data_IF_426259098649
#
_entry.id   IF_426259098649
#
_cell.length_a   1.000
_cell.length_b   1.000
_cell.length_c   1.000
_cell.angle_alpha   90.00
_cell.angle_beta   90.00
_cell.angle_gamma   90.00
#
_symmetry.space_group_name_H-M   'P 1'
#
loop_
_entity.id
_entity.type
_entity.pdbx_description
1 polymer ?
#
# COMPACT_ATOMS: atom_id res chain seq x y z
N UNK A 1 -16.04 6.23 9.00
CA UNK A 1 -15.85 7.58 9.38
C UNK A 1 -16.94 7.87 10.01
N UNK A 2 -18.35 7.58 10.54
CA UNK A 2 -18.95 8.13 11.76
C UNK A 2 -18.24 7.84 13.17
N UNK A 3 -17.31 7.03 12.84
CA UNK A 3 -16.77 6.60 14.39
C UNK A 3 -15.75 7.89 14.82
N UNK A 4 -15.11 8.79 13.60
CA UNK A 4 -14.33 9.69 14.12
C UNK A 4 -15.12 10.98 14.26
N UNK A 5 -16.11 11.14 13.65
CA UNK A 5 -17.09 12.20 13.83
C UNK A 5 -18.08 12.27 14.81
N UNK A 6 -18.06 11.09 15.43
CA UNK A 6 -19.02 10.54 16.69
C UNK A 6 -18.27 10.92 18.13
N UNK A 7 -16.27 10.48 17.37
CA UNK A 7 -15.19 10.89 18.66
C UNK A 7 -15.49 12.47 18.80
N UNK A 8 -15.50 13.51 17.57
CA UNK A 8 -16.20 14.72 18.03
C UNK A 8 -17.09 15.11 18.61
N UNK A 9 -18.49 14.62 18.41
CA UNK A 9 -19.45 14.61 19.14
C UNK A 9 -19.49 14.70 20.59
N UNK A 10 -18.56 13.51 21.09
CA UNK A 10 -18.47 13.38 22.63
C UNK A 10 -17.44 13.73 23.34
N UNK A 11 -16.46 15.08 22.60
CA UNK A 11 -15.64 15.88 23.55
C UNK A 11 -14.56 15.29 23.63
N UNK A 12 -14.10 13.92 23.41
CA UNK A 12 -12.92 12.91 24.01
C UNK A 12 -11.70 12.67 22.34
N UNK A 13 -10.89 13.27 22.46
CA UNK A 13 -9.98 12.90 21.39
C UNK A 13 -9.69 14.37 20.55
N UNK A 14 -9.72 15.37 20.52
CA UNK A 14 -9.90 16.57 19.20
C UNK A 14 -8.53 17.74 19.75
N UNK A 15 -7.15 17.07 19.52
CA UNK A 15 -6.29 18.29 19.28
C UNK A 15 -5.29 17.89 18.10
N UNK A 16 -5.52 16.46 17.62
CA UNK A 16 -4.65 16.00 16.72
C UNK A 16 -5.22 16.00 15.46
N UNK A 17 -4.34 16.00 14.44
CA UNK A 17 -4.48 15.54 13.06
C UNK A 17 -4.48 14.32 12.59
N UNK A 18 -5.38 13.57 11.71
CA UNK A 18 -5.32 12.42 11.65
C UNK A 18 -5.03 12.33 10.01
N UNK A 19 -3.81 11.58 9.63
CA UNK A 19 -3.99 11.11 8.05
C UNK A 19 -4.64 9.42 8.26
N UNK A 20 -5.11 9.27 7.39
CA UNK A 20 -5.66 8.21 6.74
C UNK A 20 -5.43 7.61 5.34
N UNK A 21 -4.69 5.74 5.29
CA UNK A 21 -4.45 5.41 4.04
C UNK A 21 -5.25 4.56 4.09
N UNK A 22 -6.00 4.23 3.43
CA UNK A 22 -7.01 2.87 2.86
C UNK A 22 -6.43 2.65 1.88
N UNK A 23 -6.44 1.36 1.79
CA UNK A 23 -5.71 0.50 0.86
C UNK A 23 -6.82 -0.68 0.69
N UNK A 24 -7.46 -0.59 -0.56
CA UNK A 24 -8.59 -1.21 -0.88
C UNK A 24 -8.39 -2.50 -1.44
N UNK A 25 -8.65 -3.61 -0.64
CA UNK A 25 -7.61 -4.74 -1.38
C UNK A 25 -9.14 -5.72 -2.49
N UNK A 26 -8.87 -5.53 -3.77
CA UNK A 26 -9.58 -6.88 -4.23
C UNK A 26 -9.31 -8.31 -3.65
N UNK A 27 -10.37 -8.87 -4.04
CA UNK A 27 -10.12 -10.66 -3.46
C UNK A 27 -11.54 -11.53 -3.73
N UNK A 28 -11.94 -12.64 -2.94
CA UNK A 28 -13.14 -12.84 -2.66
C UNK A 28 -14.21 -12.16 -2.01
N UNK A 29 -13.33 -11.92 -1.15
CA UNK A 29 -14.36 -10.86 -0.36
C UNK A 29 -12.86 -9.39 -0.43
N UNK A 30 -13.86 -8.42 -0.14
CA UNK A 30 -13.01 -7.32 -0.11
C UNK A 30 -12.67 -6.44 1.00
N UNK A 31 -11.31 -6.38 1.05
CA UNK A 31 -10.61 -5.99 2.58
C UNK A 31 -10.19 -4.67 2.51
N UNK A 32 -10.48 -3.57 3.74
CA UNK A 32 -10.10 -2.92 3.40
C UNK A 32 -8.71 -2.77 4.50
N UNK A 33 -7.23 -2.13 4.04
CA UNK A 33 -6.28 -2.23 5.26
C UNK A 33 -5.93 -0.73 5.54
N UNK A 34 -6.62 -0.29 6.86
CA UNK A 34 -6.34 1.45 6.73
C UNK A 34 -5.56 1.91 7.83
N UNK A 35 -4.69 2.50 7.63
CA UNK A 35 -3.42 2.66 8.68
C UNK A 35 -3.39 4.10 9.00
N UNK A 36 -3.69 4.72 10.01
CA UNK A 36 -4.10 5.48 10.86
C UNK A 36 -2.88 6.39 11.14
N UNK A 37 -2.18 7.67 11.16
CA UNK A 37 -1.35 8.73 11.15
C UNK A 37 -1.67 9.74 11.96
N UNK A 38 -1.28 10.01 13.43
CA UNK A 38 -1.25 10.94 13.84
C UNK A 38 -0.53 12.01 14.28
N UNK A 39 -0.67 13.08 13.72
CA UNK A 39 -0.12 14.50 13.65
C UNK A 39 -0.30 14.96 15.10
N UNK A 40 1.30 14.78 15.89
CA UNK A 40 1.22 16.01 17.13
C UNK A 40 1.29 16.79 17.01
N UNK A 41 2.72 17.60 15.84
CA UNK A 41 1.98 18.80 15.75
C UNK A 41 1.22 19.76 15.01
N UNK A 42 1.30 20.92 14.90
CA UNK A 42 0.75 21.94 14.24
C UNK A 42 0.79 21.28 12.55
N UNK A 43 0.22 21.41 11.80
CA UNK A 43 0.62 21.33 9.90
C UNK A 43 1.08 22.62 9.76
N UNK A 44 2.42 23.35 9.31
CA UNK A 44 3.08 24.62 9.00
C UNK A 44 2.63 24.52 7.71
N UNK A 45 1.98 25.93 7.71
CA UNK A 45 1.12 26.59 6.30
C UNK A 45 1.70 26.14 5.13
N UNK A 46 2.95 26.76 5.07
CA UNK A 46 3.99 26.34 3.83
C UNK A 46 4.74 24.86 3.66
N UNK A 47 4.06 24.32 4.33
CA UNK A 47 4.62 22.67 4.27
C UNK A 47 4.04 21.85 3.20
N UNK A 48 5.10 21.26 2.29
CA UNK A 48 4.72 19.88 1.51
C UNK A 48 3.13 19.34 2.07
N UNK A 49 2.77 18.93 3.17
CA UNK A 49 1.55 18.78 3.78
C UNK A 49 0.95 19.10 3.24
N UNK A 50 0.65 20.63 4.06
CA UNK A 50 -0.66 21.41 3.94
C UNK A 50 -1.09 21.59 2.62
N UNK A 51 -0.20 21.95 1.52
CA UNK A 51 -0.18 22.06 0.21
C UNK A 51 -1.49 21.02 -0.59
N UNK A 52 -0.67 19.65 0.04
CA UNK A 52 -0.85 18.20 -0.79
C UNK A 52 -2.08 17.83 0.01
N UNK A 53 -2.77 18.98 1.03
CA UNK A 53 -3.81 18.41 1.85
C UNK A 53 -5.15 19.52 0.96
N UNK A 54 -4.68 20.79 0.93
CA UNK A 54 -4.98 21.56 0.59
C UNK A 54 -5.56 22.05 -1.27
N UNK A 55 -4.51 21.23 -2.07
CA UNK A 55 -4.65 21.92 -3.13
C UNK A 55 -5.57 20.21 -3.98
N UNK A 56 -5.72 20.29 -5.66
CA UNK A 56 -6.45 19.46 -6.51
C UNK A 56 -5.77 18.31 -6.11
N UNK A 57 -6.69 17.23 -6.80
CA UNK A 57 -6.35 15.80 -7.30
C UNK A 57 -5.11 15.78 -8.14
N UNK A 58 -5.16 16.45 -8.91
CA UNK A 58 -3.91 16.42 -9.72
C UNK A 58 -2.36 16.57 -9.00
N UNK A 59 -2.60 17.97 -8.43
CA UNK A 59 -1.32 17.96 -7.30
C UNK A 59 -1.34 16.56 -6.48
N UNK A 60 -1.92 15.91 -5.59
CA UNK A 60 -1.93 14.74 -4.98
C UNK A 60 -1.67 13.78 -5.85
N UNK A 61 -2.05 13.48 -6.86
CA UNK A 61 -1.56 12.05 -7.86
C UNK A 61 -0.53 12.24 -8.94
N UNK A 62 0.01 13.70 -8.58
CA UNK A 62 1.35 13.76 -9.36
C UNK A 62 2.41 13.18 -8.16
N UNK A 63 2.37 13.34 -7.04
CA UNK A 63 3.29 13.48 -5.58
C UNK A 63 3.08 11.80 -4.76
N UNK A 64 1.97 11.61 -4.24
CA UNK A 64 1.69 10.38 -3.02
C UNK A 64 2.22 9.34 -3.59
N UNK A 65 3.63 9.16 -3.15
CA UNK A 65 4.30 7.94 -2.96
C UNK A 65 4.61 6.87 -2.48
N UNK A 66 4.36 5.62 -2.66
CA UNK A 66 5.09 4.89 -1.55
C UNK A 66 6.56 4.10 -1.64
N UNK A 67 6.86 3.86 -0.75
CA UNK A 67 8.47 2.76 -0.56
C UNK A 67 7.87 1.53 -0.05
N UNK A 68 8.34 0.54 -0.53
CA UNK A 68 7.99 -0.77 -0.16
C UNK A 68 9.35 -1.60 0.34
N UNK A 69 9.31 -2.53 1.24
CA UNK A 69 10.40 -3.01 1.60
C UNK A 69 10.37 -4.62 2.11
N UNK A 70 10.32 -5.71 1.45
CA UNK A 70 10.28 -7.25 1.51
C UNK A 70 11.42 -7.54 2.52
N UNK A 71 10.55 -7.70 3.80
CA UNK A 71 12.02 -8.08 5.18
C UNK A 71 12.16 -9.29 5.16
N UNK A 72 11.10 -10.11 5.18
CA UNK A 72 10.59 -11.52 5.08
C UNK A 72 9.48 -11.93 4.02
N UNK A 73 9.81 -12.77 3.19
CA UNK A 73 9.39 -13.68 2.42
C UNK A 73 9.84 -14.57 1.05
N UNK A 74 9.79 -15.02 0.53
CA UNK A 74 10.19 -16.13 -0.77
C UNK A 74 11.05 -14.91 -1.36
N UNK A 75 11.80 -15.75 -2.41
CA UNK A 75 12.66 -14.47 -2.87
C UNK A 75 11.54 -13.96 -4.44
N UNK A 76 10.90 -14.69 -4.92
CA UNK A 76 9.89 -13.95 -6.16
C UNK A 76 9.06 -12.99 -5.51
N UNK A 77 8.69 -13.11 -4.34
CA UNK A 77 8.05 -11.92 -3.88
C UNK A 77 9.02 -10.61 -3.20
N UNK A 78 9.96 -11.15 -3.22
CA UNK A 78 11.32 -9.75 -2.72
C UNK A 78 11.39 -9.24 -4.27
N UNK A 79 11.38 -10.06 -5.34
CA UNK A 79 11.83 -9.37 -6.27
C UNK A 79 10.66 -8.56 -7.20
N UNK A 80 9.68 -9.25 -7.26
CA UNK A 80 8.48 -8.88 -7.87
C UNK A 80 8.04 -7.28 -7.12
N UNK A 81 7.76 -7.01 -5.67
CA UNK A 81 8.05 -6.45 -5.15
C UNK A 81 9.40 -5.17 -4.98
N UNK A 82 10.33 -5.72 -5.22
CA UNK A 82 11.67 -4.68 -5.35
C UNK A 82 11.58 -4.47 -6.35
N UNK A 83 11.24 -4.69 -7.92
CA UNK A 83 10.84 -3.76 -9.11
C UNK A 83 9.80 -2.82 -9.03
N UNK A 84 9.33 -2.25 -8.02
CA UNK A 84 8.09 -1.72 -7.51
C UNK A 84 8.93 -1.24 -5.90
N UNK A 85 9.85 -1.12 -5.71
CA UNK A 85 9.75 -0.47 -4.03
C UNK A 85 10.02 0.46 -4.06
N UNK A 86 9.80 1.66 -4.65
CA UNK A 86 9.01 3.09 -4.93
C UNK A 86 8.20 3.13 -6.00
N UNK A 87 7.28 3.72 -5.38
CA UNK A 87 5.94 4.29 -6.70
C UNK A 87 4.89 5.23 -6.72
N UNK A 88 4.41 5.97 -7.09
CA UNK A 88 4.09 6.85 -7.29
C UNK A 88 2.39 6.61 -7.25
N UNK A 89 1.62 6.10 -6.03
CA UNK A 89 0.67 5.52 -6.30
C UNK A 89 -0.33 6.27 -7.27
N UNK A 90 -0.09 7.64 -6.79
CA UNK A 90 -1.46 8.71 -6.91
C UNK A 90 -1.23 8.61 -9.01
N UNK A 91 0.02 8.38 -9.34
CA UNK A 91 0.22 8.20 -10.93
C UNK A 91 -0.42 6.38 -11.36
N UNK A 92 -0.12 5.29 -10.48
CA UNK A 92 -0.16 4.35 -10.59
C UNK A 92 -1.49 3.74 -10.14
N UNK A 93 -2.43 4.00 -9.19
CA UNK A 93 -3.44 4.15 -9.01
C UNK A 93 -4.76 4.74 -8.48
N UNK A 94 -6.05 4.54 -8.96
CA UNK A 94 -6.65 5.62 -8.83
C UNK A 94 -6.98 5.69 -6.95
N UNK A 95 -7.15 7.06 -6.44
CA UNK A 95 -6.40 7.57 -5.62
C UNK A 95 -7.73 8.81 -4.92
N UNK A 96 -8.84 7.88 -4.29
CA UNK A 96 -10.15 8.83 -3.93
C UNK A 96 -9.30 9.97 -2.43
N UNK A 97 -9.73 11.42 -2.23
CA UNK A 97 -8.99 12.00 -1.19
C UNK A 97 -10.09 12.52 -0.65
N UNK A 98 -10.42 12.38 0.66
CA UNK A 98 -11.50 12.76 1.84
C UNK A 98 -11.01 13.67 3.12
N UNK A 99 -11.12 14.83 2.96
CA UNK A 99 -10.81 16.06 3.78
C UNK A 99 -12.16 16.01 5.35
N UNK A 100 -11.26 16.10 5.85
CA UNK A 100 -12.47 16.96 7.40
C UNK A 100 -11.64 17.72 7.96
N UNK A 101 -12.25 18.23 9.35
CA UNK A 101 -11.82 19.59 10.08
C UNK A 101 -10.49 18.92 10.68
N UNK A 102 -9.83 18.25 10.75
CA UNK A 102 -9.28 17.64 11.96
C UNK A 102 -8.79 16.03 11.28
N UNK A 103 -8.80 15.51 9.94
CA UNK A 103 -8.39 14.55 9.23
C UNK A 103 -8.55 14.71 7.56
N UNK A 104 -7.42 14.11 6.81
CA UNK A 104 -7.05 13.43 5.74
C UNK A 104 -7.14 12.07 5.49
N UNK A 105 -7.63 11.84 4.33
CA UNK A 105 -7.65 10.22 3.96
C UNK A 105 -7.94 10.09 2.59
N UNK A 106 -6.47 8.63 2.52
CA UNK A 106 -6.44 8.98 1.10
C UNK A 106 -6.86 7.03 1.00
N UNK A 107 -7.86 7.09 0.03
CA UNK A 107 -8.62 6.00 -0.74
C UNK A 107 -7.20 5.07 -1.72
N UNK A 108 -7.01 3.82 -1.86
CA UNK A 108 -6.07 3.80 -2.70
C UNK A 108 -7.04 2.45 -3.45
N UNK A 109 -7.95 2.73 -4.37
CA UNK A 109 -8.22 1.13 -5.25
C UNK A 109 -6.94 0.90 -6.21
N UNK A 110 -6.46 -0.47 -5.33
CA UNK A 110 -5.56 -1.47 -5.65
C UNK A 110 -6.17 -2.47 -7.01
N UNK A 111 -7.83 -2.48 -7.14
CA UNK A 111 -8.14 -2.75 -8.19
C UNK A 111 -7.95 -2.38 -9.39
N UNK A 112 -7.79 -0.76 -9.73
CA UNK A 112 -7.72 -0.23 -10.84
C UNK A 112 -6.47 -0.69 -11.61
N UNK A 113 -5.89 -1.40 -11.17
CA UNK A 113 -4.45 -1.31 -12.23
C UNK A 113 -4.53 -3.14 -11.90
N UNK A 114 -4.04 -3.91 -13.13
CA UNK A 114 -4.41 -5.15 -13.29
C UNK A 114 -2.75 -5.30 -12.57
N UNK A 115 -1.52 -4.47 -12.89
CA UNK A 115 0.04 -4.81 -12.21
C UNK A 115 0.21 -4.94 -10.60
N UNK A 116 -1.05 -3.77 -9.96
CA UNK A 116 -1.09 -3.75 -8.54
C UNK A 116 -1.29 -5.25 -8.68
N UNK A 117 -2.52 -4.90 -8.63
CA UNK A 117 -3.61 -6.54 -8.21
C UNK A 117 -2.84 -7.83 -8.30
N UNK A 118 -1.49 -7.79 -9.58
CA UNK A 118 -1.25 -9.07 -9.57
C UNK A 118 0.02 -9.21 -8.63
N UNK A 119 0.50 -8.47 -8.30
CA UNK A 119 1.80 -8.12 -6.97
C UNK A 119 0.88 -8.27 -6.21
N UNK A 120 -0.03 -7.90 -5.41
CA UNK A 120 -1.11 -8.09 -4.66
C UNK A 120 -1.56 -9.16 -4.04
N UNK A 121 -1.91 -9.76 -5.26
CA UNK A 121 -2.37 -11.35 -4.92
C UNK A 121 -1.11 -12.25 -5.18
N UNK A 122 -0.11 -11.60 -5.33
CA UNK A 122 1.01 -12.50 -5.44
C UNK A 122 1.69 -12.62 -3.69
N UNK A 123 1.35 -11.46 -3.17
CA UNK A 123 1.78 -11.13 -1.51
C UNK A 123 1.03 -11.62 -0.87
N UNK A 124 -0.06 -11.53 -1.12
CA UNK A 124 -1.39 -12.48 -0.26
C UNK A 124 -1.39 -13.81 -0.30
N UNK A 125 -0.71 -14.28 -1.72
CA UNK A 125 -0.92 -16.01 -1.32
C UNK A 125 0.46 -16.59 -1.08
N UNK A 126 1.68 -15.27 0.01
CA UNK A 126 2.31 -15.72 0.89
C UNK A 126 2.22 -14.65 2.16
N UNK A 127 1.14 -14.44 2.37
CA UNK A 127 0.60 -13.49 3.84
C UNK A 127 1.39 -14.40 5.06
N UNK A 128 0.89 -15.24 5.27
CA UNK A 128 1.46 -16.26 6.38
C UNK A 128 3.32 -15.83 6.74
N UNK A 129 3.98 -15.65 5.56
CA UNK A 129 4.99 -16.04 5.72
C UNK A 129 5.89 -14.39 5.03
N UNK A 130 5.25 -13.35 4.82
CA UNK A 130 5.50 -12.53 3.78
C UNK A 130 5.79 -10.99 5.42
N UNK A 131 6.62 -10.75 5.45
CA UNK A 131 6.37 -9.20 5.98
C UNK A 131 6.86 -8.31 4.71
N UNK A 132 6.45 -6.77 5.13
CA UNK A 132 6.61 -6.25 4.13
C UNK A 132 6.88 -4.45 4.92
N UNK A 133 7.56 -3.62 4.79
CA UNK A 133 7.44 -2.22 5.40
C UNK A 133 7.14 -1.32 3.99
N UNK A 134 6.15 -0.54 4.13
CA UNK A 134 5.70 0.37 3.79
C UNK A 134 5.97 1.71 4.40
N UNK A 135 6.02 2.40 3.69
CA UNK A 135 6.13 4.55 3.76
C UNK A 135 5.32 5.23 2.81
N UNK A 136 4.84 5.70 3.51
CA UNK A 136 3.59 7.19 2.79
C UNK A 136 4.69 8.23 2.67
N UNK A 137 4.84 8.74 1.26
CA UNK A 137 5.25 10.15 1.62
C UNK A 137 4.64 11.25 0.24
N UNK A 138 4.91 12.02 0.32
CA UNK A 138 4.71 13.41 -0.34
C UNK A 138 6.39 13.51 -1.75
N UNK A 139 6.23 12.98 -2.90
CA UNK A 139 7.60 13.37 -3.51
C UNK A 139 7.62 14.55 -3.96
N UNK A 140 8.82 15.24 -2.87
CA UNK A 140 9.43 16.36 -3.50
C UNK A 140 9.86 16.32 -5.24
N UNK A 141 9.54 17.26 -5.81
CA UNK A 141 9.86 17.81 -7.52
C UNK A 141 10.55 19.13 -7.33
N UNK A 142 10.97 19.86 -6.20
CA UNK A 142 11.51 21.35 -6.30
C UNK A 142 12.82 20.68 -5.36
N UNK A 143 13.80 21.45 -5.42
CA UNK A 143 14.51 21.34 -4.47
C UNK A 143 14.23 22.27 -3.25
N UNK A 144 13.90 23.12 -2.72
CA UNK A 144 13.20 23.49 -1.93
C UNK A 144 12.21 22.54 -0.82
N UNK A 145 11.36 21.60 -1.72
CA UNK A 145 10.97 20.78 -1.07
C UNK A 145 11.55 19.58 -0.75
N UNK A 146 12.74 19.27 -0.77
CA UNK A 146 13.58 18.46 -0.27
C UNK A 146 14.01 18.73 1.13
N UNK A 147 14.52 17.69 1.80
CA UNK A 147 14.40 16.17 1.69
C UNK A 147 12.92 15.38 2.17
N UNK A 148 12.66 14.62 1.04
CA UNK A 148 11.08 14.19 1.54
C UNK A 148 10.95 13.50 2.57
N UNK A 149 10.06 13.62 2.92
CA UNK A 149 9.38 13.53 4.67
C UNK A 149 8.69 12.26 4.33
N UNK A 150 8.53 11.08 4.87
CA UNK A 150 7.73 10.31 5.20
C UNK A 150 6.51 10.72 6.39
N UNK A 151 4.88 10.29 5.88
CA UNK A 151 3.97 10.59 6.11
C UNK A 151 3.51 9.77 7.30
N UNK A 152 3.91 8.54 7.21
CA UNK A 152 3.56 7.40 7.96
C UNK A 152 4.32 6.07 7.50
N UNK A 153 4.66 5.41 8.16
CA UNK A 153 5.40 4.10 8.40
C UNK A 153 4.85 2.90 9.26
N UNK A 154 4.41 1.52 8.19
CA UNK A 154 3.74 0.72 8.82
C UNK A 154 4.91 -0.70 8.65
N UNK A 155 4.52 -1.55 9.35
CA UNK A 155 5.47 -3.10 8.87
C UNK A 155 4.00 -4.21 8.80
N UNK A 156 3.61 -4.46 7.94
CA UNK A 156 2.66 -5.76 7.55
C UNK A 156 3.46 -7.06 7.90
N UNK A 157 3.01 -7.71 8.73
CA UNK A 157 3.85 -9.04 9.00
C UNK A 157 2.25 -10.22 9.20
N UNK A 158 2.57 -11.32 8.48
CA UNK A 158 1.91 -12.36 8.66
C UNK A 158 0.20 -12.44 8.61
N UNK A 159 -0.30 -11.52 7.93
CA UNK A 159 -1.83 -10.66 8.00
C UNK A 159 -2.15 -12.43 8.00
N UNK A 160 -2.96 -12.78 8.83
CA UNK A 160 -4.66 -13.50 8.65
C UNK A 160 -5.43 -12.95 8.33
N UNK A 161 -5.95 -12.88 6.97
CA UNK A 161 -6.80 -12.39 6.75
C UNK A 161 -8.92 -12.67 6.61
N UNK A 162 -8.80 -13.80 7.26
CA UNK A 162 -9.37 -14.69 7.89
C UNK A 162 -10.31 -13.80 9.53
N UNK A 163 -9.01 -13.02 10.22
CA UNK A 163 -9.38 -12.50 11.22
C UNK A 163 -9.68 -10.98 11.09
N UNK A 164 -10.05 -10.64 9.89
CA UNK A 164 -10.78 -9.35 10.20
C UNK A 164 -12.05 -9.29 10.12
N UNK A 165 -12.08 -7.90 10.84
CA UNK A 165 -13.01 -7.46 10.94
C UNK A 165 -14.65 -6.76 10.58
N UNK A 166 -15.54 -6.85 10.49
CA UNK A 166 -16.80 -6.54 9.87
C UNK A 166 -17.17 -5.32 10.73
N UNK A 167 -16.76 -4.29 10.13
CA UNK A 167 -17.26 -2.85 10.84
C UNK A 167 -18.54 -2.97 10.34
N UNK A 168 -19.60 -3.02 11.39
CA UNK A 168 -20.82 -3.46 10.80
C UNK A 168 -21.08 -1.48 10.68
N UNK A 169 -21.89 -1.12 9.95
CA UNK A 169 -22.65 0.26 9.61
C UNK A 169 -23.43 0.86 10.79
N UNK A 170 -23.11 1.78 11.88
CA UNK A 170 -23.67 1.86 12.91
C UNK A 170 -25.51 2.49 12.48
N UNK A 171 -25.57 2.43 11.45
CA UNK A 171 -27.44 2.50 11.08
C UNK A 171 -27.48 1.46 11.05
N UNK A 172 -27.08 0.00 11.12
CA UNK A 172 -27.88 -1.12 10.66
C UNK A 172 -27.91 -1.36 13.20
N UNK A 173 -29.36 -0.57 13.07
CA UNK A 173 -29.66 -0.51 14.67
C UNK A 173 -29.36 -1.96 15.03
N UNK A 174 -28.39 -2.46 16.30
CA UNK A 174 -28.12 -2.71 17.51
C UNK A 174 -28.75 -4.17 17.34
N UNK A 175 -27.78 -4.91 16.55
CA UNK A 175 -28.40 -6.61 16.81
C UNK A 175 -26.72 -7.03 17.13
N UNK A 176 -26.37 -7.51 18.14
CA UNK A 176 -25.26 -8.22 19.10
C UNK A 176 -25.12 -9.40 18.23
N UNK A 177 -24.13 -9.45 17.02
CA UNK A 177 -24.18 -10.47 16.00
C UNK A 177 -22.87 -11.24 16.83
N UNK A 178 -22.96 -12.55 17.69
CA UNK A 178 -22.06 -13.22 18.35
C UNK A 178 -21.71 -14.14 16.94
N UNK A 179 -20.60 -13.81 17.53
CA UNK A 179 -19.42 -14.64 16.35
C UNK A 179 -19.68 -16.05 16.81
N UNK A 180 -19.56 -17.01 15.51
CA UNK A 180 -19.74 -18.42 15.48
C UNK A 180 -19.43 -18.81 13.72
N UNK A 181 -18.96 -20.16 14.11
CA UNK A 181 -17.55 -20.79 14.20
C UNK A 181 -17.15 -21.02 12.67
N UNK A 182 -15.69 -21.26 12.45
CA UNK A 182 -15.46 -21.79 11.23
C UNK A 182 -15.44 -23.21 11.10
N UNK A 183 -15.98 -23.04 9.91
CA UNK A 183 -16.07 -24.12 9.10
C UNK A 183 -15.26 -24.41 8.25
N UNK A 184 -14.45 -26.39 7.87
CA UNK A 184 -13.47 -26.65 7.56
C UNK A 184 -12.67 -26.53 6.10
N UNK A 185 -11.93 -26.26 5.90
CA UNK A 185 -11.22 -26.09 4.51
C UNK A 185 -11.24 -27.35 4.23
N UNK A 186 -12.03 -27.33 3.25
CA UNK A 186 -11.80 -28.71 1.63
C UNK A 186 -10.50 -28.27 0.71
N UNK A 187 -9.14 -28.70 1.11
CA UNK A 187 -8.23 -28.36 0.22
C UNK A 187 -8.84 -29.55 -1.12
N UNK A 188 -8.36 -28.53 -2.12
CA UNK A 188 -8.35 -29.26 -3.80
C UNK A 188 -8.43 -28.47 -4.76
N UNK A 189 -7.03 -27.99 -5.75
CA UNK A 189 -6.89 -28.15 -6.85
C UNK A 189 -6.33 -26.26 -7.62
N UNK A 190 -5.29 -26.19 -6.94
CA UNK A 190 -4.10 -25.66 -7.27
C UNK A 190 -3.00 -26.09 -8.04
N UNK A 191 -3.26 -27.39 -8.49
CA UNK A 191 -2.36 -28.10 -9.07
C UNK A 191 -2.19 -27.85 -10.86
N UNK A 192 -2.98 -26.69 -11.34
CA UNK A 192 -3.03 -26.92 -13.12
C UNK A 192 -2.94 -24.77 -13.42
N UNK A 193 -2.57 -24.38 -12.77
CA UNK A 193 -2.06 -23.12 -13.66
C UNK A 193 -0.24 -22.71 -13.64
N UNK A 194 0.43 -23.98 -13.29
CA UNK A 194 1.76 -23.15 -13.56
C UNK A 194 2.28 -23.92 -14.94
N UNK A 195 1.57 -23.23 -15.86
CA UNK A 195 2.34 -24.17 -17.37
C UNK A 195 1.91 -22.69 -18.17
N UNK A 196 1.48 -21.52 -17.91
CA UNK A 196 1.27 -20.28 -18.78
C UNK A 196 1.59 -18.92 -18.51
N UNK A 197 3.02 -18.95 -18.17
CA UNK A 197 3.98 -17.66 -18.13
C UNK A 197 4.88 -17.84 -18.84
N UNK A 198 5.16 -18.07 -20.16
CA UNK A 198 5.78 -17.84 -21.38
C UNK A 198 6.46 -16.39 -21.55
N UNK A 199 7.76 -15.70 -20.80
CA UNK A 199 8.23 -14.42 -20.97
C UNK A 199 9.09 -14.62 -22.15
N UNK A 200 8.66 -13.78 -23.31
CA UNK A 200 9.33 -13.94 -24.52
C UNK A 200 10.16 -12.81 -24.18
N UNK A 201 11.85 -13.23 -23.59
CA UNK A 201 12.98 -12.48 -23.51
C UNK A 201 13.50 -12.44 -25.09
N UNK A 202 13.76 -11.06 -25.58
CA UNK A 202 14.25 -10.96 -26.99
C UNK A 202 15.79 -10.72 -26.11
N UNK A 203 16.87 -11.82 -26.70
CA UNK A 203 18.56 -11.21 -26.15
C UNK A 203 18.99 -10.31 -27.72
N UNK A 204 19.65 -9.65 -27.32
CA UNK A 204 20.83 -9.66 -28.02
C UNK A 204 22.48 -9.74 -27.66
N UNK A 205 22.89 -11.35 -28.31
CA UNK A 205 24.09 -11.44 -28.12
C UNK A 205 25.28 -10.31 -28.49
N UNK A 206 26.09 -10.54 -27.58
CA UNK A 206 27.51 -9.39 -27.97
C UNK A 206 28.67 -11.12 -27.56
N UNK A 207 29.43 -11.31 -28.42
CA UNK A 207 30.03 -12.07 -28.15
C UNK A 207 31.50 -11.45 -27.65
N UNK A 208 31.84 -12.80 -26.89
CA UNK A 208 33.29 -12.70 -26.63
C UNK A 208 34.11 -13.20 -27.14
N UNK A 209 35.66 -12.18 -27.63
CA UNK A 209 37.17 -12.84 -27.90
C UNK A 209 38.34 -12.41 -27.40
N UNK A 210 39.23 -13.34 -26.91
CA UNK A 210 40.04 -13.22 -25.62
C UNK A 210 41.22 -12.84 -26.16
N UNK A 211 41.84 -12.30 -25.22
CA UNK A 211 43.31 -12.07 -25.49
C UNK A 211 44.60 -13.01 -25.46
N UNK A 212 45.70 -13.07 -26.17
CA UNK A 212 46.65 -13.67 -25.66
C UNK A 212 48.02 -12.63 -25.23
N UNK A 213 48.40 -13.10 -24.47
CA UNK A 213 49.68 -12.21 -24.13
C UNK A 213 51.13 -12.31 -24.47
N UNK A 214 51.86 -11.49 -23.80
CA UNK A 214 53.54 -11.75 -24.22
C UNK A 214 54.25 -10.72 -25.52
N UNK A 215 55.20 -9.92 -25.54
CA UNK A 215 56.09 -9.96 -24.83
C UNK A 215 57.56 -9.56 -25.55
N UNK A 216 57.92 -8.61 -25.28
CA UNK A 216 59.65 -8.67 -25.78
C UNK A 216 60.48 -8.48 -27.10
N UNK A 217 59.89 -8.18 -28.09
CA UNK A 217 61.21 -7.40 -28.60
C UNK A 217 61.17 -6.75 -30.13
#
# INVERSE_FOLDING_TARGET
MQALQRGHANGHGLKDFILAVNLQIPGRDYHHAIFYFVLEDPIPSHSLLYRFIHEDDAFRNSRFKLINRIIKGPWIVRATVGNHAACLLGKALTCNYHKGSNYFEIDVDVSSSALANAILHLALGYVNSVSVDMAFLIEAQTEEELPERILGAVRISQIEMASAALVADPLDGATHVSAHPRVPIRESSWKRLSRSISFLGQGSKCSKETDPHAGET
#
